data_IF_567897079428
#
_entry.id   IF_567897079428
#
_cell.length_a   1.000
_cell.length_b   1.000
_cell.length_c   1.000
_cell.angle_alpha   90.00
_cell.angle_beta   90.00
_cell.angle_gamma   90.00
#
_symmetry.space_group_name_H-M   'P 1'
#
loop_
_entity.id
_entity.type
_entity.pdbx_description
1 polymer ?
#
# COMPACT_ATOMS: atom_id res chain seq x y z
N UNK A 1 7.74 35.89 -3.36
CA UNK A 1 8.87 35.60 -1.89
C UNK A 1 7.58 35.42 -0.34
N UNK A 2 6.81 35.56 0.06
CA UNK A 2 5.78 36.09 1.16
C UNK A 2 5.49 34.75 1.34
N UNK A 3 4.38 34.41 0.16
CA UNK A 3 3.55 33.27 -0.30
C UNK A 3 4.59 32.08 0.21
N UNK A 4 5.75 31.66 -0.90
CA UNK A 4 6.63 31.09 -1.11
C UNK A 4 6.78 30.67 0.30
N UNK A 5 7.79 31.48 1.10
CA UNK A 5 8.19 31.18 2.28
C UNK A 5 7.10 30.56 3.25
N UNK A 6 5.85 31.40 3.52
CA UNK A 6 4.74 30.68 4.12
C UNK A 6 4.35 29.39 4.16
N UNK A 7 3.93 28.70 2.68
CA UNK A 7 3.99 27.73 2.07
C UNK A 7 4.21 26.77 2.28
N UNK A 8 5.99 27.29 2.40
CA UNK A 8 7.18 26.28 2.62
C UNK A 8 7.34 26.00 4.08
N UNK A 9 7.02 26.56 4.73
CA UNK A 9 6.96 26.52 6.50
C UNK A 9 5.73 25.51 7.32
N UNK A 10 4.92 26.21 6.58
CA UNK A 10 3.49 25.73 7.04
C UNK A 10 3.22 24.27 6.75
N UNK A 11 3.25 23.87 5.44
CA UNK A 11 3.14 22.36 5.03
C UNK A 11 4.11 21.79 4.96
N UNK A 12 5.55 22.30 5.04
CA UNK A 12 7.11 21.82 4.41
C UNK A 12 7.08 20.50 5.42
N UNK A 13 6.54 20.13 7.01
CA UNK A 13 6.99 19.66 7.92
C UNK A 13 5.79 18.03 7.67
N UNK A 14 4.57 18.29 7.10
CA UNK A 14 3.38 17.12 6.32
C UNK A 14 4.01 16.77 4.99
N UNK A 15 4.63 17.69 4.51
CA UNK A 15 5.43 16.93 3.02
C UNK A 15 6.41 16.42 3.65
N UNK A 16 7.24 17.04 4.10
CA UNK A 16 8.49 16.27 4.67
C UNK A 16 8.10 14.60 5.77
N UNK A 17 7.03 14.42 5.99
CA UNK A 17 6.50 13.44 6.83
C UNK A 17 6.06 12.45 5.44
N UNK A 18 5.35 13.07 4.68
CA UNK A 18 4.43 12.40 3.43
C UNK A 18 5.72 11.69 2.76
N UNK A 19 6.46 12.25 2.00
CA UNK A 19 7.73 11.79 1.37
C UNK A 19 8.21 10.87 2.12
N UNK A 20 8.69 10.83 3.29
CA UNK A 20 9.43 10.10 4.16
C UNK A 20 8.67 8.94 3.87
N UNK A 21 7.58 8.94 4.30
CA UNK A 21 6.72 7.78 4.51
C UNK A 21 6.30 6.68 3.37
N UNK A 22 6.22 7.78 2.17
CA UNK A 22 6.21 7.44 0.69
C UNK A 22 7.52 6.53 0.38
N UNK A 23 8.63 7.23 0.34
CA UNK A 23 9.62 6.50 0.17
C UNK A 23 9.72 4.81 1.08
N UNK A 24 9.44 4.98 1.91
CA UNK A 24 9.68 3.60 2.37
C UNK A 24 8.29 2.47 1.89
N UNK A 25 7.34 3.35 1.48
CA UNK A 25 6.15 2.52 0.30
C UNK A 25 7.23 1.36 -0.66
N UNK A 26 8.08 2.02 -1.60
CA UNK A 26 8.96 1.46 -2.16
C UNK A 26 9.43 -0.48 -1.68
N UNK A 27 9.75 -0.06 -0.49
CA UNK A 27 10.60 -1.44 0.28
C UNK A 27 9.14 -2.00 1.64
N UNK A 28 7.77 -1.51 1.21
CA UNK A 28 6.74 -1.93 1.77
C UNK A 28 7.16 -3.83 1.63
N UNK A 29 6.81 -4.53 0.64
CA UNK A 29 6.80 -5.78 0.93
C UNK A 29 8.29 -6.31 1.96
N UNK A 30 9.61 -5.51 1.46
CA UNK A 30 10.95 -6.68 2.56
C UNK A 30 10.55 -5.84 3.71
N UNK A 31 9.68 -4.55 4.00
CA UNK A 31 9.67 -4.17 5.59
C UNK A 31 8.62 -5.37 6.23
N UNK A 32 7.12 -4.96 5.44
CA UNK A 32 6.37 -6.59 6.15
C UNK A 32 6.99 -7.72 6.55
N UNK A 33 8.10 -8.44 5.64
CA UNK A 33 8.73 -10.10 5.76
C UNK A 33 9.54 -9.69 6.86
N UNK A 34 10.33 -8.32 6.85
CA UNK A 34 11.51 -8.01 7.93
C UNK A 34 10.87 -8.13 9.21
N UNK A 35 9.56 -7.53 9.17
CA UNK A 35 8.86 -7.12 10.57
C UNK A 35 7.80 -8.75 10.83
N UNK A 36 7.88 -9.41 9.97
CA UNK A 36 7.20 -10.78 10.55
C UNK A 36 8.15 -11.70 10.19
N UNK A 37 8.86 -11.96 10.91
CA UNK A 37 9.97 -13.37 10.54
C UNK A 37 9.66 -14.82 10.62
N UNK A 38 8.16 -14.90 11.01
CA UNK A 38 6.96 -16.11 10.98
C UNK A 38 6.73 -16.21 9.67
N UNK A 39 6.53 -15.46 8.86
CA UNK A 39 6.08 -15.30 7.61
C UNK A 39 7.49 -15.66 6.96
N UNK A 40 8.01 -17.25 6.55
CA UNK A 40 8.89 -17.50 5.64
C UNK A 40 7.97 -18.25 4.88
N UNK A 41 8.89 -18.16 3.49
CA UNK A 41 8.52 -18.32 2.29
C UNK A 41 8.81 -19.70 2.09
N UNK A 42 7.80 -20.21 1.75
CA UNK A 42 7.74 -22.06 1.33
C UNK A 42 8.10 -21.96 -0.25
N UNK A 43 8.79 -22.75 -0.25
CA UNK A 43 9.53 -23.20 -1.60
C UNK A 43 8.47 -24.12 -2.07
N UNK A 44 8.06 -23.76 -3.19
CA UNK A 44 7.02 -25.32 -4.31
C UNK A 44 7.64 -25.42 -5.73
N UNK A 45 7.97 -26.74 -5.22
CA UNK A 45 8.19 -26.87 -7.21
C UNK A 45 6.63 -27.33 -7.79
N UNK A 46 5.77 -27.04 -7.17
CA UNK A 46 4.53 -27.00 -7.88
C UNK A 46 4.01 -26.64 -9.47
N UNK A 47 3.25 -27.13 -10.12
CA UNK A 47 3.24 -26.16 -11.48
C UNK A 47 1.36 -25.04 -10.96
N UNK A 48 2.00 -24.09 -11.39
CA UNK A 48 1.16 -22.91 -11.34
C UNK A 48 -0.31 -23.60 -11.60
N UNK A 49 -0.83 -24.59 -12.38
CA UNK A 49 -2.28 -25.20 -12.59
C UNK A 49 -2.49 -25.90 -11.49
N UNK A 50 -1.00 -26.61 -10.65
CA UNK A 50 -2.32 -27.54 -9.61
C UNK A 50 -2.35 -26.22 -8.28
N UNK A 51 -1.49 -25.38 -8.12
CA UNK A 51 -1.29 -24.72 -6.92
C UNK A 51 -2.58 -23.73 -7.51
N UNK A 52 -2.94 -23.05 -8.41
CA UNK A 52 -4.63 -23.00 -8.81
C UNK A 52 -5.79 -23.77 -8.41
N UNK A 53 -5.64 -25.09 -8.91
CA UNK A 53 -6.72 -25.93 -8.60
C UNK A 53 -7.23 -25.94 -7.17
N UNK A 54 -6.01 -26.27 -5.69
CA UNK A 54 -5.57 -26.05 -4.60
C UNK A 54 -6.59 -24.82 -4.34
N UNK A 55 -5.99 -24.00 -4.96
CA UNK A 55 -6.89 -22.53 -3.98
C UNK A 55 -7.98 -22.21 -4.33
N UNK A 56 -8.65 -22.53 -5.27
CA UNK A 56 -10.06 -23.33 -6.26
C UNK A 56 -11.03 -24.31 -4.60
N UNK A 57 -10.64 -25.32 -4.60
CA UNK A 57 -11.04 -26.01 -3.98
C UNK A 57 -11.12 -25.53 -2.83
N UNK A 58 -10.19 -24.74 -2.00
CA UNK A 58 -10.34 -23.93 -0.90
C UNK A 58 -12.00 -23.14 -0.87
N UNK A 59 -11.79 -22.04 -2.20
CA UNK A 59 -12.42 -21.17 -2.23
C UNK A 59 -13.87 -22.32 -1.99
N UNK A 60 -14.19 -22.90 -2.61
CA UNK A 60 -15.46 -23.84 -2.65
C UNK A 60 -15.62 -24.34 -1.43
N UNK A 61 -14.89 -24.47 -0.90
CA UNK A 61 -15.51 -24.84 0.71
C UNK A 61 -15.58 -24.12 1.80
N UNK A 62 -14.73 -22.65 1.28
CA UNK A 62 -15.30 -21.68 2.54
C UNK A 62 -15.50 -20.57 1.89
N UNK A 63 -15.88 -20.29 0.55
CA UNK A 63 -16.32 -18.97 0.06
C UNK A 63 -17.66 -19.22 -1.01
N UNK A 64 -18.46 -20.13 -0.62
CA UNK A 64 -19.51 -20.22 -1.64
C UNK A 64 -20.01 -19.41 -1.46
N UNK A 65 -20.62 -18.92 -2.71
CA UNK A 65 -21.62 -17.62 -2.66
C UNK A 65 -21.02 -16.25 -2.71
N UNK A 66 -20.14 -16.59 -2.04
CA UNK A 66 -19.09 -14.80 -2.34
C UNK A 66 -19.27 -14.11 -3.55
N UNK A 67 -19.35 -13.01 -3.95
CA UNK A 67 -19.28 -11.96 -4.95
C UNK A 67 -18.21 -12.34 -5.85
N UNK A 68 -17.02 -12.17 -5.57
CA UNK A 68 -15.70 -12.62 -6.00
C UNK A 68 -14.43 -13.39 -5.52
N UNK A 69 -13.97 -14.45 -6.08
CA UNK A 69 -12.80 -14.72 -5.83
C UNK A 69 -11.53 -14.32 -6.40
N UNK A 70 -10.39 -14.42 -5.65
CA UNK A 70 -8.99 -13.63 -6.36
C UNK A 70 -8.33 -14.89 -5.72
N UNK A 71 -7.20 -15.54 -6.58
CA UNK A 71 -6.15 -15.95 -6.14
C UNK A 71 -4.85 -15.42 -6.63
N UNK A 72 -4.16 -15.24 -5.98
CA UNK A 72 -2.49 -14.87 -5.89
C UNK A 72 -1.42 -15.97 -5.75
N UNK A 73 -0.80 -16.08 -6.98
CA UNK A 73 0.48 -17.09 -6.85
C UNK A 73 1.26 -17.13 -6.27
N UNK A 74 2.08 -17.89 -5.44
CA UNK A 74 3.42 -17.12 -4.84
C UNK A 74 4.61 -17.16 -6.22
N UNK A 75 5.90 -16.03 -5.67
CA UNK A 75 6.41 -16.49 -6.59
C UNK A 75 6.95 -14.68 -6.93
N UNK A 76 6.44 -14.04 -6.39
CA UNK A 76 6.54 -12.23 -6.84
C UNK A 76 6.88 -11.67 -5.69
N UNK A 77 7.88 -10.49 -5.68
CA UNK A 77 8.18 -9.46 -4.48
C UNK A 77 6.57 -9.30 -3.94
N UNK A 78 5.80 -9.59 -4.39
CA UNK A 78 4.11 -9.08 -3.86
C UNK A 78 3.63 -10.34 -2.77
N UNK A 79 3.80 -11.38 -3.34
CA UNK A 79 2.96 -12.49 -3.09
C UNK A 79 4.34 -13.86 -2.78
N UNK A 80 4.28 -13.63 -1.64
CA UNK A 80 5.52 -14.66 -0.88
C UNK A 80 4.68 -16.58 -0.85
N UNK A 81 3.37 -16.16 -0.46
CA UNK A 81 2.19 -17.27 -0.69
C UNK A 81 1.56 -17.24 -1.51
N UNK A 82 0.75 -19.10 -1.78
CA UNK A 82 -0.61 -19.06 -2.25
C UNK A 82 -1.65 -18.15 -1.21
N UNK A 83 -2.24 -17.04 -2.03
CA UNK A 83 -3.01 -16.19 -1.49
C UNK A 83 -4.78 -16.01 -2.04
N UNK A 84 -5.79 -16.88 -1.49
CA UNK A 84 -6.80 -16.82 -2.05
C UNK A 84 -7.61 -15.57 -1.27
N UNK A 85 -8.20 -14.76 -2.01
CA UNK A 85 -9.07 -13.69 -1.19
C UNK A 85 -10.82 -13.67 -2.05
N UNK A 86 -11.27 -13.25 -1.23
CA UNK A 86 -12.66 -13.25 -1.49
C UNK A 86 -13.69 -12.09 -1.01
N UNK A 87 -15.20 -11.63 -1.49
CA UNK A 87 -15.56 -10.98 -1.00
C UNK A 87 -17.09 -11.35 -1.03
N UNK A 88 -17.97 -10.91 -0.04
CA UNK A 88 -19.35 -11.58 -0.03
C UNK A 88 -20.10 -10.15 -0.53
N UNK A 89 -21.53 -10.69 -0.53
CA UNK A 89 -21.72 -9.47 -1.21
C UNK A 89 -22.43 -8.74 0.14
N UNK A 90 -22.58 -7.39 -0.21
CA UNK A 90 -22.75 -6.38 0.53
C UNK A 90 -23.92 -6.58 1.51
N UNK A 91 -24.52 -6.39 2.55
CA UNK A 91 -25.29 -6.59 3.68
C UNK A 91 -25.70 -5.71 3.36
N UNK A 92 -27.78 -5.59 3.63
CA UNK A 92 -28.95 -4.30 3.34
C UNK A 92 -27.96 -2.98 3.76
N UNK A 93 -28.04 -2.11 3.08
CA UNK A 93 -27.31 -0.43 3.28
C UNK A 93 -25.72 -0.31 3.23
N UNK A 94 -24.98 -1.12 3.22
CA UNK A 94 -23.68 -0.94 2.72
C UNK A 94 -23.38 -1.53 1.17
N UNK A 95 -22.27 -0.61 1.00
CA UNK A 95 -22.06 -0.76 -0.49
C UNK A 95 -20.73 -1.93 -0.85
N UNK A 96 -20.15 -1.97 0.16
CA UNK A 96 -19.13 -3.10 -0.08
C UNK A 96 -19.31 -4.56 1.11
N UNK A 97 -19.41 -5.71 0.29
CA UNK A 97 -19.59 -6.92 1.61
C UNK A 97 -17.51 -6.70 2.13
N UNK A 98 -18.00 -7.95 2.84
CA UNK A 98 -16.81 -8.06 3.78
C UNK A 98 -16.01 -8.44 2.92
N UNK A 99 -14.40 -8.38 3.03
CA UNK A 99 -12.98 -8.68 2.30
C UNK A 99 -12.52 -9.79 3.47
N UNK A 100 -12.53 -10.88 2.56
CA UNK A 100 -11.52 -11.85 3.41
C UNK A 100 -10.20 -12.66 2.79
N UNK A 101 -9.00 -12.81 3.19
CA UNK A 101 -8.43 -13.17 2.90
C UNK A 101 -7.42 -14.48 3.58
N UNK A 102 -6.58 -15.31 3.19
CA UNK A 102 -6.29 -16.66 3.46
C UNK A 102 -5.28 -16.85 2.59
N UNK A 103 -4.24 -17.40 3.52
CA UNK A 103 -2.82 -17.68 3.05
C UNK A 103 -2.94 -19.40 2.97
N UNK A 104 -2.53 -19.92 1.90
CA UNK A 104 -2.28 -21.46 1.85
C UNK A 104 -0.78 -22.03 1.60
N UNK A 105 -0.62 -22.86 2.26
CA UNK A 105 0.50 -23.81 2.00
C UNK A 105 0.82 -24.55 0.20
N UNK A 106 1.42 -23.61 -0.62
CA UNK A 106 1.65 -23.83 -2.19
C UNK A 106 1.43 -25.69 -2.33
N UNK A 107 2.09 -26.12 -2.11
CA UNK A 107 2.32 -27.76 -2.16
C UNK A 107 1.11 -28.39 -1.77
N UNK A 108 0.20 -28.69 -0.40
CA UNK A 108 -0.60 -29.69 0.02
C UNK A 108 -1.74 -28.25 -0.02
N UNK A 109 -1.96 -27.35 -0.14
CA UNK A 109 -3.63 -26.34 0.04
C UNK A 109 -4.02 -25.96 1.30
N UNK A 110 -2.98 -26.83 2.09
CA UNK A 110 -3.62 -26.65 3.86
C UNK A 110 -3.24 -24.96 4.45
N UNK A 111 -4.37 -24.33 5.34
CA UNK A 111 -4.60 -23.00 5.38
C UNK A 111 -2.85 -22.88 6.41
N UNK A 112 -2.59 -21.23 6.26
CA UNK A 112 -1.56 -21.35 6.99
C UNK A 112 -2.13 -20.12 7.90
N UNK A 113 -1.93 -20.42 9.07
CA UNK A 113 -2.53 -19.33 10.45
C UNK A 113 -1.18 -18.75 10.79
N UNK A 114 -0.92 -17.20 10.91
CA UNK A 114 -0.49 -16.58 11.09
C UNK A 114 -0.88 -15.85 11.83
N UNK A 115 -0.23 -14.82 12.73
CA UNK A 115 -1.31 -13.64 13.76
C UNK A 115 -1.25 -12.81 13.54
N UNK A 116 -2.41 -12.44 13.11
CA UNK A 116 -2.20 -10.82 12.81
C UNK A 116 -1.95 -9.59 13.80
N UNK A 117 -0.94 -9.04 13.41
CA UNK A 117 -0.77 -8.17 14.22
C UNK A 117 -1.10 -6.69 13.28
N UNK A 118 -1.23 -5.81 14.68
CA UNK A 118 -2.01 -4.64 14.13
C UNK A 118 -1.04 -3.26 13.25
N UNK A 119 0.56 -3.52 13.80
CA UNK A 119 1.91 -3.31 13.32
C UNK A 119 1.34 -3.25 11.73
N UNK A 120 0.97 -2.93 10.66
CA UNK A 120 0.65 -3.41 9.36
C UNK A 120 2.24 -2.90 8.77
N UNK A 121 3.02 -2.73 9.25
CA UNK A 121 4.38 -3.20 8.68
C UNK A 121 4.88 -1.29 7.71
N UNK A 122 5.36 -2.43 6.42
CA UNK A 122 5.47 -1.69 5.42
C UNK A 122 4.48 -1.08 4.49
N UNK A 123 3.21 -1.45 4.84
CA UNK A 123 1.84 -1.13 4.38
C UNK A 123 1.22 -0.15 6.07
N UNK A 124 1.77 0.21 6.86
CA UNK A 124 1.16 1.39 7.25
C UNK A 124 1.93 2.49 6.91
N UNK A 125 3.23 2.02 6.57
CA UNK A 125 3.46 3.43 5.96
C UNK A 125 3.29 3.71 5.05
N UNK A 126 3.50 2.83 3.95
CA UNK A 126 2.45 3.50 2.63
C UNK A 126 1.01 4.06 2.76
N UNK A 127 0.46 3.52 3.65
CA UNK A 127 -0.84 4.59 4.03
C UNK A 127 -0.83 5.49 4.84
N UNK A 128 0.44 6.17 5.21
CA UNK A 128 0.86 7.20 6.24
C UNK A 128 0.59 8.62 4.95
N UNK A 129 1.46 7.77 3.95
CA UNK A 129 1.78 8.96 2.46
C UNK A 129 0.46 9.30 2.31
N UNK A 130 -0.23 8.65 1.91
CA UNK A 130 -1.55 9.04 1.34
C UNK A 130 -2.58 9.24 1.84
N UNK A 131 -2.87 8.78 3.29
CA UNK A 131 -4.28 8.81 4.04
C UNK A 131 -3.75 9.18 5.62
N UNK A 132 -2.89 9.66 5.93
CA UNK A 132 -2.64 9.67 7.29
C UNK A 132 -3.09 8.80 8.72
N UNK A 133 -2.96 7.70 7.94
CA UNK A 133 -3.62 6.40 8.84
C UNK A 133 -4.82 6.51 10.02
N UNK A 134 -4.03 7.16 10.55
CA UNK A 134 -4.94 7.10 12.32
C UNK A 134 -5.63 8.52 12.27
N UNK A 135 -6.11 9.07 10.90
CA UNK A 135 -7.51 10.58 11.27
C UNK A 135 -8.08 10.00 9.95
N UNK A 136 -9.17 10.28 10.23
CA UNK A 136 -10.11 9.74 9.63
C UNK A 136 -10.17 9.96 8.25
N UNK A 137 -10.29 9.45 7.12
CA UNK A 137 -9.87 8.97 5.58
C UNK A 137 -10.57 9.83 5.25
N UNK A 138 -11.59 10.41 4.97
CA UNK A 138 -11.84 12.12 4.33
C UNK A 138 -11.68 13.06 4.58
N UNK A 139 -10.90 13.21 5.98
CA UNK A 139 -10.18 14.25 6.55
C UNK A 139 -8.77 14.36 5.93
N UNK A 140 -8.00 13.00 6.16
CA UNK A 140 -7.05 12.76 5.91
C UNK A 140 -6.31 12.97 4.41
N UNK A 141 -7.65 12.70 3.65
CA UNK A 141 -7.54 12.89 1.69
C UNK A 141 -7.17 14.56 1.93
N UNK A 142 -8.38 15.17 2.45
CA UNK A 142 -8.56 16.41 2.29
C UNK A 142 -7.03 17.03 2.78
N UNK A 143 -6.10 17.31 3.52
CA UNK A 143 -5.44 17.70 4.72
C UNK A 143 -3.86 17.69 3.01
N UNK A 144 -3.82 16.12 2.93
CA UNK A 144 -2.92 16.03 1.81
C UNK A 144 -2.71 16.41 0.74
N UNK A 145 -4.12 16.48 0.05
CA UNK A 145 -4.31 17.22 -0.99
C UNK A 145 -4.61 19.16 -0.93
N UNK A 146 -4.67 19.16 0.16
CA UNK A 146 -4.63 21.01 0.46
C UNK A 146 -2.94 20.92 0.58
N UNK A 147 -2.04 20.02 1.50
CA UNK A 147 -0.32 20.29 1.68
C UNK A 147 -0.23 20.18 -0.25
N UNK A 148 -0.39 19.00 -0.94
CA UNK A 148 0.01 19.03 -2.35
C UNK A 148 -0.55 20.48 -3.07
N UNK A 149 -1.57 20.74 -3.06
CA UNK A 149 -1.45 22.53 -3.43
C UNK A 149 -0.65 23.20 -3.40
N UNK A 150 -0.76 23.19 -1.93
CA UNK A 150 0.54 24.25 -1.51
C UNK A 150 2.26 23.73 -1.84
N UNK A 151 2.38 22.35 -2.18
CA UNK A 151 3.40 22.57 -3.02
C UNK A 151 3.70 22.54 -4.33
N UNK A 152 2.73 22.49 -5.25
CA UNK A 152 2.79 22.72 -6.51
C UNK A 152 2.85 24.55 -6.45
N UNK A 153 1.82 25.13 -5.91
CA UNK A 153 2.12 26.61 -5.72
C UNK A 153 3.46 27.24 -5.15
N UNK A 154 4.06 26.42 -4.15
CA UNK A 154 5.55 26.82 -3.66
C UNK A 154 6.72 26.40 -5.06
N UNK A 155 6.18 25.18 -5.75
CA UNK A 155 7.09 25.00 -6.89
C UNK A 155 7.26 26.06 -7.78
N UNK A 156 5.76 26.76 -8.35
CA UNK A 156 5.91 27.60 -9.16
C UNK A 156 6.62 28.99 -9.37
N UNK A 157 5.97 29.65 -7.31
CA UNK A 157 6.82 30.19 -7.00
C UNK A 157 8.16 30.68 -6.98
N UNK A 158 8.34 29.10 -6.19
CA UNK A 158 10.38 28.85 -6.29
C UNK A 158 10.71 29.11 -7.54
N UNK A 159 10.89 28.87 -8.70
CA UNK A 159 11.02 28.96 -9.91
C UNK A 159 11.37 30.58 -10.78
N UNK A 160 10.15 31.31 -10.16
CA UNK A 160 10.15 32.86 -10.03
C UNK A 160 11.22 33.62 -9.55
N UNK A 161 11.06 32.77 -7.72
CA UNK A 161 11.91 32.99 -7.05
C UNK A 161 13.31 33.50 -7.10
N UNK A 162 13.52 31.83 -7.23
CA UNK A 162 15.49 31.50 -7.73
C UNK A 162 15.90 31.49 -8.91
N UNK A 163 14.69 32.55 -10.29
CA UNK A 163 15.30 32.12 -11.24
C UNK A 163 16.77 32.13 -12.34
N UNK A 164 17.56 32.38 -11.29
CA UNK A 164 18.83 33.16 -11.17
C UNK A 164 19.42 31.50 -11.13
N UNK A 165 19.02 30.54 -10.66
CA UNK A 165 19.31 28.94 -9.79
C UNK A 165 19.37 28.45 -10.81
N UNK A 166 17.79 28.74 -11.24
CA UNK A 166 17.23 27.75 -12.69
C UNK A 166 18.01 28.02 -13.67
N UNK A 167 18.13 29.39 -14.29
CA UNK A 167 19.24 29.83 -15.29
C UNK A 167 20.33 29.13 -15.65
N UNK A 168 21.33 29.52 -14.01
CA UNK A 168 22.70 28.83 -13.90
C UNK A 168 22.62 27.20 -13.90
N UNK A 169 21.85 26.70 -13.76
CA UNK A 169 21.58 25.37 -13.69
C UNK A 169 21.86 24.59 -15.13
N UNK A 170 20.68 25.11 -16.03
CA UNK A 170 20.39 24.99 -17.01
C UNK A 170 21.63 25.73 -18.10
N UNK A 171 22.49 25.82 -17.55
CA UNK A 171 23.90 27.15 -18.86
C UNK A 171 24.60 25.82 -18.29
N UNK A 172 24.79 25.56 -17.28
CA UNK A 172 25.92 24.87 -17.21
C UNK A 172 27.32 26.02 -16.14
N UNK A 173 26.60 27.20 -15.83
CA UNK A 173 27.64 28.57 -15.90
C UNK A 173 27.57 28.18 -13.75
#
# INVERSE_FOLDING_TARGET
>A
AWLHIWAGLTVGWILFFVFLTGTFGYATYEINRWMRPEMREIPSTESQASMVLRAQDFLRQNAQGAESWRVALPGTRENVYLTTSWQDWPAPGKTRGTFHQQHLNPNTGERLDHPVRETGGGTTLYRMHYELRYIPYQVAIRIVGVCTMFMFVAIISGIVVHRKIFADFFTFR
#
